data_IF_738951105342
#
_entry.id   IF_738951105342
#
_cell.length_a   1.000
_cell.length_b   1.000
_cell.length_c   1.000
_cell.angle_alpha   90.00
_cell.angle_beta   90.00
_cell.angle_gamma   90.00
#
_symmetry.space_group_name_H-M   'P 1'
#
loop_
_entity.id
_entity.type
_entity.pdbx_description
1 polymer ?
#
# COMPACT_ATOMS: atom_id res chain seq x y z
N UNK A 1 7.03 5.28 5.19
CA UNK A 1 6.26 5.99 4.84
C UNK A 1 5.13 5.59 3.39
N UNK A 2 4.51 4.53 2.99
CA UNK A 2 4.07 4.11 1.79
C UNK A 2 2.83 4.90 1.49
N UNK A 3 2.19 5.34 0.05
CA UNK A 3 1.07 5.75 -0.33
C UNK A 3 0.14 4.97 -0.33
N UNK A 4 -0.90 5.79 0.48
CA UNK A 4 -2.55 4.94 0.89
C UNK A 4 -3.11 4.78 -0.43
N UNK A 5 -3.21 5.26 -1.72
CA UNK A 5 -4.09 4.95 -3.11
C UNK A 5 -2.89 5.55 -4.16
N UNK A 6 -3.36 5.13 -4.98
CA UNK A 6 -3.16 6.19 -6.62
C UNK A 6 -4.11 6.22 -7.33
N UNK A 7 -3.90 7.76 -7.77
CA UNK A 7 -4.95 8.63 -9.11
C UNK A 7 -4.22 8.38 -10.53
N UNK A 8 -4.79 7.44 -11.16
CA UNK A 8 -4.35 7.11 -12.62
C UNK A 8 -4.49 8.61 -13.24
N UNK A 9 -3.36 9.79 -13.52
CA UNK A 9 -3.31 10.32 -14.18
C UNK A 9 -2.37 10.49 -15.31
N UNK A 10 -2.45 9.39 -15.56
CA UNK A 10 -1.57 9.01 -16.94
C UNK A 10 -2.62 9.72 -18.69
N UNK A 11 -3.83 9.49 -18.06
CA UNK A 11 -4.73 9.60 -20.11
C UNK A 11 -5.01 11.33 -19.49
N UNK A 12 -4.54 11.99 -21.06
CA UNK A 12 -4.75 12.68 -21.27
C UNK A 12 -6.00 13.22 -21.81
N UNK A 13 -7.23 13.57 -21.60
CA UNK A 13 -8.47 14.09 -22.09
C UNK A 13 -8.40 15.22 -22.66
N UNK A 14 -8.94 15.19 -24.01
CA UNK A 14 -8.77 16.55 -25.33
C UNK A 14 -10.26 17.09 -24.01
N UNK A 15 -10.09 18.79 -24.48
CA UNK A 15 -11.27 19.46 -23.65
C UNK A 15 -12.64 18.56 -24.18
N UNK A 16 -12.75 19.08 -25.61
CA UNK A 16 -13.87 18.04 -26.51
C UNK A 16 -14.46 17.36 -25.38
N UNK A 17 -13.88 16.14 -25.29
CA UNK A 17 -14.50 14.98 -24.55
C UNK A 17 -14.30 14.42 -23.39
N UNK A 18 -14.28 15.90 -22.66
CA UNK A 18 -14.09 16.44 -21.18
C UNK A 18 -15.76 16.06 -20.85
N UNK A 19 -16.18 14.96 -19.53
CA UNK A 19 -17.91 15.18 -19.39
C UNK A 19 -17.81 15.83 -18.09
N UNK A 20 -18.86 16.39 -17.64
CA UNK A 20 -19.54 16.83 -16.50
C UNK A 20 -19.55 15.81 -15.79
N UNK A 21 -19.09 15.87 -14.33
CA UNK A 21 -18.85 15.28 -13.05
C UNK A 21 -17.78 14.02 -13.36
N UNK A 22 -16.66 14.16 -14.04
CA UNK A 22 -15.85 13.40 -14.18
C UNK A 22 -14.48 13.65 -13.71
N UNK A 23 -13.14 13.36 -12.84
CA UNK A 23 -12.11 13.97 -12.96
C UNK A 23 -11.26 13.31 -13.82
N UNK A 24 -10.81 14.81 -14.63
CA UNK A 24 -9.74 14.59 -15.55
C UNK A 24 -8.71 15.22 -15.76
N UNK A 25 -7.64 14.88 -16.45
CA UNK A 25 -6.47 15.43 -16.54
C UNK A 25 -6.54 16.35 -18.04
N UNK A 26 -6.36 17.09 -18.13
CA UNK A 26 -6.07 18.24 -19.43
C UNK A 26 -5.16 18.73 -19.72
N UNK A 27 -4.23 18.46 -20.57
CA UNK A 27 -3.32 19.43 -21.22
C UNK A 27 -3.95 20.53 -22.16
N UNK A 28 -3.31 21.77 -21.79
CA UNK A 28 -3.93 23.04 -22.77
C UNK A 28 -3.45 24.49 -22.38
N UNK A 29 -3.03 25.48 -23.51
CA UNK A 29 -2.51 26.81 -23.52
C UNK A 29 -3.53 27.82 -22.63
N UNK A 30 -2.92 28.50 -22.18
CA UNK A 30 -3.85 29.34 -21.16
C UNK A 30 -3.65 30.79 -22.29
N UNK A 31 -5.18 31.11 -22.68
CA UNK A 31 -6.03 32.01 -23.60
C UNK A 31 -5.71 33.40 -23.29
N UNK A 32 -6.68 33.59 -21.34
CA UNK A 32 -6.39 34.64 -21.04
C UNK A 32 -6.76 34.07 -19.36
N UNK A 33 -5.83 34.98 -18.63
CA UNK A 33 -5.79 34.82 -16.96
C UNK A 33 -6.29 36.33 -16.91
N UNK A 34 -6.99 36.14 -15.69
CA UNK A 34 -7.17 37.61 -14.57
C UNK A 34 -7.13 37.12 -13.12
N UNK A 35 -7.30 38.44 -12.28
CA UNK A 35 -7.49 38.17 -10.91
C UNK A 35 -8.47 38.88 -10.92
N UNK A 36 -10.02 38.94 -10.36
CA UNK A 36 -10.65 39.66 -10.48
C UNK A 36 -11.66 39.12 -8.32
N UNK A 37 -12.37 40.01 -8.04
CA UNK A 37 -12.51 40.20 -6.57
C UNK A 37 -14.48 39.58 -6.85
N UNK A 38 -14.74 39.03 -6.52
CA UNK A 38 -16.22 38.21 -6.51
C UNK A 38 -17.15 39.78 -6.05
N UNK A 39 -17.95 40.05 -6.76
CA UNK A 39 -19.20 41.13 -6.28
C UNK A 39 -19.65 40.92 -4.80
N UNK A 40 -20.07 39.32 -5.01
CA UNK A 40 -21.44 38.88 -3.45
C UNK A 40 -20.24 38.56 -2.33
N UNK A 41 -19.38 37.99 -2.11
CA UNK A 41 -18.43 37.56 -1.01
C UNK A 41 -16.78 38.04 -0.93
N UNK A 42 -16.40 38.87 -1.71
CA UNK A 42 -15.31 39.76 -1.43
C UNK A 42 -14.34 39.01 -1.73
N UNK A 43 -14.60 37.82 -2.59
CA UNK A 43 -13.34 37.09 -2.41
C UNK A 43 -12.87 36.83 -3.55
N UNK A 44 -11.10 37.15 -3.39
CA UNK A 44 -9.96 36.76 -4.75
C UNK A 44 -10.22 35.71 -5.53
N UNK A 45 -11.13 35.68 -6.62
CA UNK A 45 -11.11 35.22 -7.83
C UNK A 45 -9.89 35.07 -8.66
N UNK A 46 -9.29 34.22 -9.54
CA UNK A 46 -8.62 34.02 -10.20
C UNK A 46 -9.30 33.14 -11.79
N UNK A 47 -9.15 33.77 -12.74
CA UNK A 47 -9.93 33.00 -13.63
C UNK A 47 -8.92 32.72 -14.68
N UNK A 48 -9.37 31.64 -15.72
CA UNK A 48 -8.45 31.77 -16.80
C UNK A 48 -9.00 30.78 -18.11
N UNK A 49 -9.18 30.84 -18.75
CA UNK A 49 -9.19 30.18 -20.17
C UNK A 49 -8.31 29.31 -21.04
N UNK A 50 -8.51 27.85 -20.53
CA UNK A 50 -7.21 27.53 -21.50
C UNK A 50 -8.17 26.60 -22.87
N UNK A 51 -6.81 26.71 -23.63
CA UNK A 51 -7.41 25.90 -24.75
C UNK A 51 -6.66 24.73 -24.97
N UNK A 52 -6.53 23.81 -25.71
CA UNK A 52 -6.09 22.75 -26.57
C UNK A 52 -6.05 22.36 -27.57
N UNK A 53 -6.66 22.92 -28.64
CA UNK A 53 -7.01 23.08 -30.13
C UNK A 53 -8.29 22.53 -30.20
N UNK A 54 -9.06 21.12 -29.44
CA UNK A 54 -9.97 20.45 -29.81
C UNK A 54 -11.20 21.52 -29.23
N UNK A 55 -11.24 22.82 -28.20
CA UNK A 55 -11.81 22.96 -26.86
C UNK A 55 -11.34 24.25 -26.36
N UNK A 56 -12.13 24.70 -25.64
CA UNK A 56 -11.67 25.67 -24.70
C UNK A 56 -12.74 25.72 -23.40
N UNK A 57 -12.13 25.59 -22.31
CA UNK A 57 -12.54 25.70 -20.80
C UNK A 57 -12.38 26.36 -19.49
N UNK A 58 -13.37 27.11 -19.33
CA UNK A 58 -13.23 28.25 -17.74
C UNK A 58 -12.59 27.43 -16.67
N UNK A 59 -11.28 27.93 -16.44
CA UNK A 59 -11.09 27.65 -14.61
C UNK A 59 -11.01 28.68 -14.06
N UNK A 60 -11.51 28.47 -12.82
CA UNK A 60 -11.90 29.07 -11.56
C UNK A 60 -10.76 28.52 -10.20
N UNK A 61 -9.91 29.51 -10.12
CA UNK A 61 -9.31 29.46 -8.64
C UNK A 61 -10.10 30.45 -7.49
N UNK A 62 -10.32 29.72 -6.28
CA UNK A 62 -10.92 30.45 -5.23
C UNK A 62 -9.78 30.99 -4.27
N UNK A 63 -9.41 32.07 -3.73
CA UNK A 63 -8.42 32.86 -2.80
C UNK A 63 -7.04 31.99 -3.43
N UNK A 64 -6.33 32.63 -4.53
CA UNK A 64 -5.67 32.35 -4.96
C UNK A 64 -5.05 32.65 -6.54
N UNK A 65 -4.84 34.37 -6.24
CA UNK A 65 -4.42 35.63 -6.54
C UNK A 65 -3.04 35.19 -7.12
N UNK A 66 -2.12 34.26 -5.99
CA UNK A 66 -0.82 34.33 -6.82
C UNK A 66 -0.59 33.18 -8.22
N UNK A 67 -1.82 33.01 -8.39
CA UNK A 67 -1.95 31.93 -10.02
C UNK A 67 -2.06 32.96 -11.13
N UNK A 68 -2.64 33.86 -11.29
CA UNK A 68 -2.45 34.90 -12.05
C UNK A 68 -1.12 35.97 -11.94
N UNK A 69 -0.30 35.88 -11.21
CA UNK A 69 1.06 36.55 -10.90
C UNK A 69 1.95 34.97 -11.40
N UNK A 70 1.82 34.04 -11.28
CA UNK A 70 2.58 32.83 -11.72
C UNK A 70 2.45 32.34 -13.59
N UNK A 71 1.38 32.31 -13.69
CA UNK A 71 1.12 32.10 -15.46
C UNK A 71 0.61 33.87 -16.34
N UNK A 72 1.17 33.48 -17.37
CA UNK A 72 0.59 34.23 -18.59
C UNK A 72 0.24 33.15 -19.29
N UNK A 73 -0.74 34.22 -20.08
CA UNK A 73 -0.70 34.16 -21.52
C UNK A 73 -0.39 33.42 -22.43
N UNK A 74 -0.33 32.07 -23.00
CA UNK A 74 0.31 31.26 -23.54
C UNK A 74 1.17 30.36 -23.37
N UNK A 75 1.36 30.18 -21.81
CA UNK A 75 1.51 28.93 -20.85
C UNK A 75 0.97 27.81 -21.13
N UNK A 76 1.41 26.68 -21.11
CA UNK A 76 1.30 25.41 -21.15
C UNK A 76 1.00 25.22 -20.18
N UNK A 77 0.06 24.49 -19.23
CA UNK A 77 -0.28 23.64 -18.20
C UNK A 77 -0.96 22.33 -18.35
N UNK A 78 -0.62 21.48 -17.25
CA UNK A 78 -1.56 20.43 -17.11
C UNK A 78 -2.95 20.68 -16.13
N UNK A 79 -4.13 20.28 -15.90
CA UNK A 79 -5.57 20.64 -14.89
C UNK A 79 -5.80 19.30 -14.82
N UNK A 80 -5.91 19.46 -13.72
CA UNK A 80 -6.32 17.91 -12.86
C UNK A 80 -7.54 18.06 -12.13
N UNK A 81 -8.77 17.84 -12.02
CA UNK A 81 -9.68 18.19 -11.27
C UNK A 81 -11.17 17.46 -11.99
N UNK A 82 -12.63 17.70 -11.06
CA UNK A 82 -13.73 17.45 -11.88
C UNK A 82 -14.21 18.65 -12.50
N UNK A 83 -14.76 18.29 -14.04
CA UNK A 83 -15.41 19.57 -14.84
C UNK A 83 -16.70 19.47 -14.26
N UNK A 84 -16.98 20.69 -13.48
CA UNK A 84 -18.69 21.31 -13.05
C UNK A 84 -19.43 21.97 -13.97
N UNK A 85 -20.68 21.84 -13.58
CA UNK A 85 -21.52 22.84 -14.95
C UNK A 85 -22.16 23.90 -13.54
N UNK A 86 -21.95 24.84 -14.55
CA UNK A 86 -23.09 26.16 -13.95
C UNK A 86 -23.53 26.97 -15.30
N UNK A 87 -24.84 27.74 -14.94
CA UNK A 87 -25.40 28.49 -16.25
C UNK A 87 -25.13 28.74 -17.34
N UNK A 88 -23.38 29.52 -17.41
CA UNK A 88 -22.57 29.32 -18.65
C UNK A 88 -21.50 28.52 -19.56
N UNK A 89 -22.22 27.50 -18.76
CA UNK A 89 -21.11 26.58 -19.39
C UNK A 89 -20.16 25.24 -18.13
N UNK A 90 -19.40 24.72 -18.76
CA UNK A 90 -18.43 23.99 -17.90
C UNK A 90 -17.32 24.76 -17.62
N UNK A 91 -17.11 24.11 -16.37
CA UNK A 91 -15.31 25.02 -16.04
C UNK A 91 -14.69 23.67 -14.33
N UNK A 92 -13.92 24.01 -14.99
CA UNK A 92 -13.08 23.68 -13.76
C UNK A 92 -12.74 24.34 -11.96
N UNK A 93 -12.92 24.12 -11.36
CA UNK A 93 -13.38 24.61 -9.94
C UNK A 93 -12.09 24.32 -9.18
N UNK A 94 -11.24 25.15 -8.70
CA UNK A 94 -9.93 25.03 -8.30
C UNK A 94 -8.92 23.83 -8.46
N UNK A 95 -9.09 23.52 -9.69
CA UNK A 95 -8.06 22.24 -10.42
C UNK A 95 -6.75 22.01 -9.65
N UNK A 96 -6.20 20.91 -9.72
CA UNK A 96 -4.73 20.69 -9.60
C UNK A 96 -4.18 21.87 -10.86
N UNK A 97 -2.81 21.96 -10.69
CA UNK A 97 -2.33 22.42 -12.40
C UNK A 97 -0.73 22.13 -12.37
N UNK A 98 0.04 22.13 -12.82
CA UNK A 98 1.91 21.42 -12.98
C UNK A 98 2.17 22.54 -14.68
N UNK A 99 3.06 23.45 -14.63
CA UNK A 99 3.44 23.89 -15.90
C UNK A 99 4.27 22.78 -16.41
N UNK A 100 3.84 22.96 -17.94
CA UNK A 100 4.71 21.97 -18.88
C UNK A 100 6.18 22.27 -18.82
N UNK A 101 6.71 21.48 -18.79
CA UNK A 101 8.33 21.80 -18.40
C UNK A 101 9.27 21.13 -19.49
N UNK A 102 10.09 21.00 -19.41
CA UNK A 102 11.21 19.93 -20.30
C UNK A 102 11.68 18.55 -19.42
N UNK A 103 11.13 19.05 -18.09
CA UNK A 103 11.33 17.56 -17.12
C UNK A 103 10.15 16.96 -17.18
N UNK A 104 9.68 15.39 -17.16
CA UNK A 104 8.62 14.96 -16.91
C UNK A 104 7.89 15.47 -15.74
N UNK A 105 6.99 15.58 -16.32
CA UNK A 105 5.74 15.96 -15.42
C UNK A 105 5.99 15.40 -13.86
N UNK A 106 6.22 16.44 -12.57
CA UNK A 106 5.49 15.52 -11.29
C UNK A 106 4.46 15.01 -10.73
N UNK A 107 3.38 15.25 -10.93
CA UNK A 107 1.96 15.52 -10.58
C UNK A 107 0.94 15.38 -11.24
N UNK A 108 1.39 15.50 -12.81
CA UNK A 108 0.46 15.20 -13.79
C UNK A 108 0.78 14.06 -15.00
N UNK A 109 -0.22 13.64 -15.66
CA UNK A 109 0.11 12.92 -16.82
C UNK A 109 0.76 11.71 -16.18
N UNK A 110 0.45 11.08 -15.27
CA UNK A 110 1.15 9.40 -15.05
C UNK A 110 0.28 9.09 -13.48
N UNK A 111 0.06 7.87 -13.57
CA UNK A 111 0.00 7.97 -11.89
C UNK A 111 0.76 8.20 -10.72
N UNK A 112 0.08 8.61 -9.87
CA UNK A 112 0.53 10.07 -8.74
C UNK A 112 -0.18 9.05 -7.78
N UNK A 113 1.26 9.02 -6.41
CA UNK A 113 0.41 8.60 -5.55
C UNK A 113 0.08 9.71 -4.51
N UNK A 114 -1.03 9.47 -3.32
CA UNK A 114 -1.70 9.92 -2.53
C UNK A 114 -1.57 9.26 -1.06
N UNK A 115 -0.72 10.05 -0.48
CA UNK A 115 -0.16 9.65 1.06
C UNK A 115 -1.33 10.07 2.30
N UNK A 116 -1.23 8.89 3.40
CA UNK A 116 -1.97 10.01 4.16
C UNK A 116 -1.72 11.25 4.70
N UNK A 117 -2.26 12.45 4.84
CA UNK A 117 -1.49 13.88 4.74
C UNK A 117 -2.46 14.29 6.19
N UNK A 118 -1.63 15.11 7.30
CA UNK A 118 -1.80 15.36 8.16
C UNK A 118 -1.98 17.05 7.64
N UNK A 119 -2.62 18.22 8.69
CA UNK A 119 -3.68 19.21 8.47
C UNK A 119 -2.35 20.04 7.61
N UNK A 120 -0.68 19.86 8.57
CA UNK A 120 -0.18 20.89 8.00
C UNK A 120 0.82 20.06 6.62
N UNK A 121 0.46 19.01 6.05
CA UNK A 121 1.62 18.80 4.91
C UNK A 121 1.15 18.66 3.93
N UNK A 122 0.96 19.23 2.76
CA UNK A 122 0.11 18.99 1.71
C UNK A 122 0.91 17.85 0.85
N UNK A 123 0.16 17.39 -0.17
CA UNK A 123 0.94 16.06 -1.10
C UNK A 123 1.68 16.31 -2.01
N UNK A 124 1.61 17.61 -2.65
CA UNK A 124 2.73 18.53 -3.67
C UNK A 124 4.11 18.53 -2.42
N UNK A 125 3.92 18.76 -1.30
CA UNK A 125 5.16 18.95 -0.24
C UNK A 125 5.69 17.10 -0.01
N UNK A 126 4.85 16.46 0.31
CA UNK A 126 5.37 15.16 0.69
C UNK A 126 5.62 14.46 -0.66
N UNK A 127 5.02 14.77 -1.81
CA UNK A 127 6.07 13.56 -3.19
C UNK A 127 7.45 14.38 -3.06
N UNK A 128 7.06 16.02 -3.24
CA UNK A 128 8.72 16.50 -3.33
C UNK A 128 10.02 15.69 -2.58
N UNK A 129 9.59 15.81 -1.05
CA UNK A 129 10.55 15.33 0.01
C UNK A 129 11.10 14.01 -0.37
N UNK A 130 9.77 13.03 -0.81
CA UNK A 130 9.97 11.69 -1.69
C UNK A 130 10.65 11.71 -2.64
N UNK A 131 10.47 12.43 -3.38
CA UNK A 131 11.72 12.60 -4.70
C UNK A 131 12.67 12.70 -4.63
N UNK A 132 13.17 13.67 -3.38
CA UNK A 132 14.33 13.73 -3.02
C UNK A 132 15.12 12.62 -2.03
N UNK A 133 14.53 11.57 -1.28
CA UNK A 133 14.92 10.68 -0.60
C UNK A 133 14.90 9.36 -1.39
N UNK A 134 14.04 9.03 -2.19
CA UNK A 134 14.12 8.10 -3.20
C UNK A 134 15.60 7.77 -4.00
N UNK A 135 16.51 8.48 -3.68
CA UNK A 135 17.75 8.29 -4.39
C UNK A 135 18.72 7.16 -3.18
N UNK A 136 18.58 7.76 -2.17
CA UNK A 136 19.18 6.82 -0.68
C UNK A 136 18.57 5.10 -0.80
N UNK A 137 17.39 5.22 -1.83
CA UNK A 137 17.26 3.89 -1.53
C UNK A 137 17.93 2.80 -2.08
N UNK A 138 19.10 3.30 -2.85
CA UNK A 138 20.00 2.78 -3.35
C UNK A 138 21.06 2.26 -2.39
N UNK A 139 21.16 2.71 -1.24
CA UNK A 139 22.09 2.51 0.02
C UNK A 139 21.32 1.55 0.62
N UNK A 140 20.37 0.94 0.32
CA UNK A 140 19.67 0.01 1.67
C UNK A 140 20.12 -0.80 1.17
N UNK A 141 20.80 -1.63 2.05
CA UNK A 141 21.19 -3.22 2.28
C UNK A 141 19.77 -3.88 1.51
N UNK A 142 19.52 -5.13 0.54
CA UNK A 142 18.82 -5.95 0.76
C UNK A 142 18.70 -6.85 1.08
N UNK A 143 17.47 -7.11 2.22
CA UNK A 143 17.65 -8.53 3.45
C UNK A 143 17.39 -9.70 2.88
N UNK A 144 16.82 -9.79 1.36
CA UNK A 144 16.49 -11.28 0.98
C UNK A 144 17.72 -11.71 0.42
N UNK A 145 17.97 -12.88 -0.04
CA UNK A 145 18.80 -13.81 -0.46
C UNK A 145 18.90 -13.54 -1.80
N UNK A 146 20.15 -13.37 -3.23
CA UNK A 146 19.48 -13.36 -4.18
C UNK A 146 18.75 -14.98 -4.56
N UNK A 147 19.34 -15.68 -3.99
CA UNK A 147 18.44 -17.05 -4.26
C UNK A 147 16.84 -17.24 -4.35
N UNK A 148 16.59 -16.57 -2.76
CA UNK A 148 14.97 -16.61 -2.72
C UNK A 148 14.86 -15.10 -3.69
N UNK A 149 15.06 -14.43 -3.94
CA UNK A 149 14.90 -13.38 -5.08
C UNK A 149 14.30 -14.02 -6.56
N UNK A 150 15.33 -14.26 -6.72
CA UNK A 150 15.24 -15.17 -7.93
C UNK A 150 14.48 -16.66 -8.26
N UNK A 151 14.27 -17.14 -6.74
CA UNK A 151 13.18 -18.54 -7.07
C UNK A 151 12.12 -18.05 -6.99
N UNK A 152 11.30 -16.92 -6.16
CA UNK A 152 10.04 -16.01 -6.17
C UNK A 152 9.92 -14.86 -6.84
N UNK A 153 10.75 -15.00 -8.09
CA UNK A 153 10.66 -13.34 -8.77
C UNK A 153 10.36 -11.90 -8.80
N UNK A 154 11.08 -12.05 -7.99
CA UNK A 154 11.00 -10.59 -6.95
C UNK A 154 12.06 -9.53 -7.56
N UNK A 155 11.71 -8.38 -7.47
CA UNK A 155 12.61 -7.46 -8.09
C UNK A 155 13.10 -6.96 -6.43
N UNK A 156 14.39 -6.23 -6.94
CA UNK A 156 15.45 -5.83 -5.77
C UNK A 156 14.90 -4.27 -4.84
N UNK A 157 15.24 -4.31 -3.39
CA UNK A 157 14.49 -4.04 -2.61
C UNK A 157 14.25 -2.33 -3.35
N UNK A 158 15.41 -1.69 -3.81
CA UNK A 158 15.53 -0.31 -4.22
C UNK A 158 14.41 0.09 -5.47
N UNK A 159 14.32 -1.09 -6.52
CA UNK A 159 13.32 -1.02 -7.70
C UNK A 159 12.01 -0.70 -6.58
N UNK A 160 11.83 -1.90 -5.76
CA UNK A 160 10.39 -1.78 -5.11
C UNK A 160 10.09 -0.38 -4.45
N UNK A 161 11.11 0.01 -3.72
CA UNK A 161 10.82 1.14 -3.05
C UNK A 161 10.92 2.78 -4.17
N UNK A 162 11.53 2.46 -5.22
CA UNK A 162 11.59 3.27 -6.19
C UNK A 162 9.64 3.35 -6.90
N UNK A 163 9.29 2.57 -7.19
CA UNK A 163 8.27 2.40 -8.21
C UNK A 163 6.91 1.90 -6.74
N UNK A 164 7.18 1.86 -6.03
CA UNK A 164 5.61 2.30 -4.74
C UNK A 164 6.08 3.76 -4.85
N UNK A 165 6.10 4.74 -4.95
CA UNK A 165 6.67 5.91 -4.43
C UNK A 165 6.41 6.59 -6.07
N UNK A 166 7.25 6.70 -7.11
CA UNK A 166 6.53 7.12 -8.84
C UNK A 166 6.98 5.74 -9.65
N UNK A 167 5.52 5.39 -10.11
CA UNK A 167 5.19 4.20 -11.04
C UNK A 167 5.23 4.85 -12.19
N UNK A 168 5.96 4.47 -13.02
CA UNK A 168 5.81 4.64 -14.61
C UNK A 168 4.37 4.17 -15.03
N UNK A 169 3.76 2.97 -14.36
CA UNK A 169 3.13 2.08 -15.20
C UNK A 169 2.07 1.32 -14.18
N UNK A 170 1.05 0.63 -14.42
CA UNK A 170 0.57 -0.59 -13.24
C UNK A 170 1.57 -1.52 -13.11
N UNK A 171 2.02 -1.92 -14.29
CA UNK A 171 2.64 -3.63 -14.27
C UNK A 171 4.13 -3.10 -13.08
N UNK A 172 4.87 -2.10 -13.40
CA UNK A 172 6.15 -1.71 -12.20
C UNK A 172 5.39 -1.32 -10.77
N UNK A 173 4.49 -0.96 -10.47
CA UNK A 173 3.86 -0.49 -9.63
C UNK A 173 3.48 -2.13 -8.49
N UNK A 174 2.96 -2.88 -9.47
CA UNK A 174 2.54 -4.00 -8.68
C UNK A 174 3.61 -4.83 -8.65
N UNK A 175 4.36 -4.99 -9.62
CA UNK A 175 5.72 -5.64 -8.99
C UNK A 175 6.76 -5.40 -7.63
N UNK A 176 6.28 -3.98 -7.77
CA UNK A 176 6.86 -3.29 -6.38
C UNK A 176 6.07 -3.23 -5.17
N UNK A 177 4.24 -3.73 -5.45
CA UNK A 177 3.57 -3.96 -4.38
C UNK A 177 3.82 -5.46 -3.81
N UNK A 178 4.10 -6.48 -4.74
CA UNK A 178 4.61 -8.27 -4.45
C UNK A 178 5.42 -8.25 -3.68
N UNK A 179 6.73 -7.62 -4.43
CA UNK A 179 8.09 -7.39 -3.78
C UNK A 179 7.93 -7.49 -1.48
N UNK A 180 7.11 -5.64 -1.67
CA UNK A 180 7.34 -5.21 -0.34
C UNK A 180 6.11 -6.29 0.31
N UNK A 181 5.05 -6.58 -0.36
CA UNK A 181 3.92 -7.30 0.33
C UNK A 181 4.78 -9.12 0.64
N UNK A 182 5.57 -9.47 -0.07
CA UNK A 182 6.37 -10.64 0.18
C UNK A 182 7.43 -10.46 1.49
N UNK A 183 8.15 -9.22 1.84
CA UNK A 183 9.16 -8.62 2.76
C UNK A 183 8.48 -8.96 4.25
N UNK A 184 7.15 -8.25 3.84
CA UNK A 184 6.47 -7.61 5.33
C UNK A 184 5.86 -9.58 5.80
N UNK A 185 5.44 -10.24 5.02
CA UNK A 185 4.89 -11.89 5.37
C UNK A 185 6.60 -12.59 5.35
N UNK A 186 7.12 -12.53 4.76
CA UNK A 186 8.87 -13.23 5.22
C UNK A 186 9.57 -12.76 6.56
N UNK A 187 8.94 -11.57 7.02
CA UNK A 187 9.71 -11.30 8.51
C UNK A 187 8.97 -11.48 9.53
N UNK A 188 7.38 -11.82 9.23
CA UNK A 188 7.05 -11.91 10.29
C UNK A 188 7.04 -13.47 10.30
N UNK A 189 6.73 -14.22 9.37
CA UNK A 189 7.85 -15.60 9.30
C UNK A 189 9.01 -16.19 9.79
N UNK A 190 9.66 -15.31 9.58
CA UNK A 190 11.32 -15.86 10.44
C UNK A 190 10.74 -15.25 12.26
N UNK A 191 9.82 -14.12 12.13
CA UNK A 191 9.81 -13.64 13.58
C UNK A 191 9.01 -14.91 14.19
N UNK A 192 7.93 -15.75 13.68
CA UNK A 192 7.09 -16.73 14.11
C UNK A 192 8.09 -17.91 14.44
N UNK A 193 8.87 -18.02 13.29
CA UNK A 193 9.98 -19.40 13.71
C UNK A 193 10.60 -18.85 14.41
N UNK A 194 11.35 -17.84 14.47
CA UNK A 194 12.65 -17.44 16.08
C UNK A 194 12.11 -17.95 17.07
N UNK A 195 11.14 -17.62 17.59
CA UNK A 195 9.70 -17.47 18.63
C UNK A 195 9.86 -19.24 18.90
N UNK A 196 9.36 -19.57 17.75
CA UNK A 196 9.03 -20.86 17.90
C UNK A 196 10.69 -22.31 18.51
N UNK A 197 11.17 -21.12 17.56
CA UNK A 197 13.12 -22.07 18.24
C UNK A 197 13.03 -21.62 19.48
N UNK A 198 13.12 -20.67 19.86
CA UNK A 198 13.24 -20.11 21.40
C UNK A 198 12.45 -21.13 22.30
N UNK A 199 11.15 -20.92 21.91
CA UNK A 199 9.94 -22.00 22.93
C UNK A 199 10.81 -23.24 23.27
N UNK A 200 11.05 -24.22 22.13
CA UNK A 200 11.56 -25.39 22.02
C UNK A 200 12.78 -25.44 22.99
N UNK A 201 13.51 -24.60 23.50
CA UNK A 201 14.36 -25.06 23.92
C UNK A 201 14.40 -24.78 25.67
N UNK A 202 13.25 -24.32 26.21
CA UNK A 202 12.20 -24.32 26.90
C UNK A 202 11.98 -25.63 27.67
N UNK A 203 12.56 -26.91 28.58
CA UNK A 203 11.83 -27.77 29.08
C UNK A 203 10.52 -27.69 29.32
N UNK A 204 9.92 -28.71 29.04
CA UNK A 204 8.37 -28.65 29.76
C UNK A 204 8.31 -30.13 30.06
N UNK A 205 7.48 -30.25 31.36
CA UNK A 205 7.54 -31.88 32.13
C UNK A 205 6.49 -32.97 31.35
N UNK A 206 7.50 -33.94 31.19
CA UNK A 206 6.51 -35.04 30.44
C UNK A 206 5.00 -35.23 30.90
N UNK A 207 4.02 -35.11 30.63
CA UNK A 207 3.02 -35.90 30.92
C UNK A 207 2.46 -37.40 30.37
N UNK A 208 2.75 -38.42 31.26
CA UNK A 208 2.39 -39.99 30.84
C UNK A 208 0.74 -40.01 30.68
N UNK A 209 1.06 -40.45 28.92
CA UNK A 209 -0.54 -41.22 28.47
C UNK A 209 -0.91 -41.97 29.25
N UNK A 210 -2.62 -42.10 29.89
CA UNK A 210 -3.20 -43.35 30.75
C UNK A 210 -4.22 -43.50 29.94
N UNK A 211 -4.13 -44.73 29.23
CA UNK A 211 -5.50 -44.81 28.46
C UNK A 211 -6.52 -45.07 29.46
N UNK A 212 -6.59 -45.80 30.27
CA UNK A 212 -8.10 -46.07 31.03
C UNK A 212 -8.27 -44.64 31.89
N UNK A 213 -7.36 -43.72 32.31
CA UNK A 213 -8.18 -42.34 32.50
C UNK A 213 -8.17 -41.09 31.47
N UNK A 214 -7.92 -41.59 30.28
CA UNK A 214 -8.40 -41.02 29.27
C UNK A 214 -9.40 -41.43 28.48
N UNK A 215 -9.48 -42.76 28.44
CA UNK A 215 -10.73 -43.62 28.07
C UNK A 215 -12.45 -43.09 29.32
N UNK A 216 -12.02 -43.04 30.33
CA UNK A 216 -13.03 -42.42 31.41
C UNK A 216 -13.29 -41.35 31.00
N UNK A 217 -12.40 -40.67 30.80
CA UNK A 217 -13.03 -39.17 30.58
C UNK A 217 -13.70 -39.18 29.15
N UNK A 218 -13.33 -40.09 27.87
CA UNK A 218 -14.36 -39.62 26.75
C UNK A 218 -15.72 -40.11 26.96
N UNK A 219 -15.76 -41.22 27.72
CA UNK A 219 -17.10 -41.95 28.46
C UNK A 219 -17.85 -40.81 28.73
N UNK A 220 -17.03 -40.24 29.62
CA UNK A 220 -18.11 -38.93 30.70
C UNK A 220 -18.11 -38.01 29.48
N UNK A 221 -18.24 -37.69 28.56
CA UNK A 221 -18.28 -36.63 28.10
C UNK A 221 -20.01 -36.53 27.61
N UNK A 222 -20.79 -35.32 27.66
CA UNK A 222 -22.07 -35.41 27.26
C UNK A 222 -22.64 -35.48 25.34
N UNK A 223 -21.36 -35.74 24.94
CA UNK A 223 -21.02 -35.81 23.35
C UNK A 223 -20.55 -36.39 22.85
N UNK A 224 -20.15 -37.30 21.28
CA UNK A 224 -19.44 -37.77 21.11
C UNK A 224 -18.39 -36.95 20.39
N UNK A 225 -17.08 -37.46 20.60
CA UNK A 225 -15.84 -36.38 19.62
C UNK A 225 -15.96 -37.19 18.74
N UNK A 226 -15.64 -36.05 17.30
CA UNK A 226 -15.54 -36.58 15.98
C UNK A 226 -14.16 -37.04 15.63
N UNK A 227 -14.02 -37.44 14.26
CA UNK A 227 -12.47 -38.50 13.65
C UNK A 227 -11.35 -37.11 14.00
N UNK A 228 -11.69 -35.68 13.87
CA UNK A 228 -10.79 -34.76 13.98
C UNK A 228 -10.51 -34.61 15.20
N UNK A 229 -11.74 -34.39 15.94
CA UNK A 229 -11.14 -33.87 17.17
C UNK A 229 -10.49 -35.26 17.85
N UNK A 230 -10.51 -36.31 17.72
CA UNK A 230 -10.23 -37.51 18.33
C UNK A 230 -8.78 -37.46 17.46
N UNK A 231 -8.29 -37.06 16.40
CA UNK A 231 -6.99 -37.38 16.17
C UNK A 231 -6.13 -35.89 16.80
N UNK A 232 -6.66 -34.95 16.44
CA UNK A 232 -6.15 -33.85 17.25
C UNK A 232 -5.51 -34.30 18.67
N UNK A 233 -6.85 -34.40 19.71
CA UNK A 233 -6.52 -34.87 20.70
C UNK A 233 -5.27 -36.24 20.86
N UNK A 234 -5.37 -37.12 19.96
CA UNK A 234 -4.15 -38.06 19.95
C UNK A 234 -2.88 -37.21 19.91
N UNK A 235 -2.73 -36.47 18.78
CA UNK A 235 -1.63 -36.01 18.44
C UNK A 235 -1.27 -34.87 19.89
N UNK A 236 -2.26 -34.32 20.77
CA UNK A 236 -1.55 -33.92 21.07
C UNK A 236 -1.36 -34.24 23.15
N UNK A 237 -1.76 -35.34 23.13
CA UNK A 237 -1.66 -36.27 23.99
C UNK A 237 0.19 -37.11 23.93
N UNK A 238 0.45 -37.18 22.52
CA UNK A 238 1.39 -38.20 22.16
C UNK A 238 2.66 -36.36 22.15
N UNK A 239 2.71 -35.80 22.12
CA UNK A 239 3.05 -34.04 22.02
C UNK A 239 3.60 -34.07 23.75
N UNK A 240 2.50 -34.10 24.66
CA UNK A 240 2.99 -34.19 26.04
C UNK A 240 3.56 -35.16 26.79
N UNK A 241 3.75 -36.70 25.67
CA UNK A 241 4.00 -37.80 26.22
C UNK A 241 5.73 -38.21 25.92
N UNK A 242 6.18 -36.94 25.02
CA UNK A 242 7.42 -37.20 24.76
C UNK A 242 7.98 -37.92 23.72
N UNK A 243 6.47 -38.34 22.84
CA UNK A 243 6.39 -39.48 21.50
C UNK A 243 7.64 -38.99 20.55
N UNK A 244 7.30 -37.94 20.00
CA UNK A 244 7.80 -36.63 18.89
C UNK A 244 9.45 -36.74 19.32
N UNK A 245 10.04 -36.75 20.73
CA UNK A 245 11.71 -37.25 21.25
C UNK A 245 12.21 -38.12 20.33
N UNK A 246 12.30 -38.24 19.18
CA UNK A 246 13.30 -39.00 18.47
C UNK A 246 14.48 -39.03 18.88
N UNK A 247 15.65 -38.31 19.68
CA UNK A 247 16.88 -38.62 20.71
C UNK A 247 16.44 -39.16 21.64
N UNK A 248 15.43 -39.12 22.40
CA UNK A 248 15.44 -40.34 23.80
C UNK A 248 14.79 -41.80 23.73
N UNK A 249 14.19 -42.07 22.09
CA UNK A 249 14.17 -43.46 21.26
C UNK A 249 15.53 -43.86 20.70
N UNK A 250 16.49 -43.47 20.52
CA UNK A 250 17.38 -43.30 19.98
C UNK A 250 18.41 -44.32 20.86
N UNK A 251 18.46 -43.61 22.52
CA UNK A 251 19.06 -44.02 23.54
C UNK A 251 18.44 -44.62 24.27
N UNK A 252 17.05 -45.13 24.83
CA UNK A 252 16.21 -46.13 25.25
C UNK A 252 16.56 -45.51 27.17
N UNK A 253 16.41 -44.52 26.61
CA UNK A 253 16.45 -43.43 28.39
C UNK A 253 15.30 -42.80 28.52
N UNK A 254 14.84 -42.77 30.00
CA UNK A 254 13.39 -42.12 30.13
C UNK A 254 13.23 -40.69 30.22
N UNK A 255 12.68 -40.19 29.20
CA UNK A 255 12.51 -38.46 29.11
C UNK A 255 11.68 -38.18 30.52
N UNK A 256 13.01 -37.11 31.03
CA UNK A 256 12.30 -36.42 32.19
C UNK A 256 11.80 -35.35 31.69
N UNK A 257 11.90 -34.52 30.54
CA UNK A 257 11.82 -33.15 29.86
C UNK A 257 10.96 -33.93 28.22
N UNK A 258 10.20 -32.96 27.83
CA UNK A 258 9.90 -32.91 26.80
C UNK A 258 9.74 -31.33 25.90
N UNK A 259 10.02 -31.30 24.79
CA UNK A 259 9.83 -29.41 24.01
C UNK A 259 8.08 -29.22 24.78
N UNK A 260 7.94 -27.99 24.81
CA UNK A 260 6.67 -27.63 25.24
C UNK A 260 5.73 -27.78 23.44
N UNK A 261 4.31 -28.04 23.85
CA UNK A 261 3.34 -27.76 22.90
C UNK A 261 3.18 -26.33 21.97
N UNK A 262 3.67 -26.34 21.20
CA UNK A 262 3.12 -25.03 20.58
C UNK A 262 2.49 -25.57 19.25
N UNK A 263 0.90 -25.70 19.66
CA UNK A 263 -0.34 -26.11 18.32
C UNK A 263 -0.92 -24.97 18.51
N UNK A 264 -1.57 -24.64 17.64
CA UNK A 264 -2.96 -23.62 16.99
C UNK A 264 -4.39 -24.90 17.31
N UNK A 265 -5.23 -24.74 17.95
CA UNK A 265 -6.37 -25.60 17.53
C UNK A 265 -7.49 -24.18 17.02
N UNK A 266 -7.87 -24.53 15.66
CA UNK A 266 -8.81 -23.98 15.21
C UNK A 266 -9.61 -25.15 14.98
N UNK A 267 -11.18 -24.52 15.71
CA UNK A 267 -12.80 -25.31 15.22
C UNK A 267 -13.36 -24.39 15.25
N UNK A 268 -15.07 -24.77 14.41
CA UNK A 268 -15.80 -24.62 14.21
C UNK A 268 -16.46 -23.60 15.03
#
# INVERSE_FOLDING_TARGET
YFPARYDDLSKITPIKDAQVGQRVVVRGRIELIQSTRSKWRHKLLTQAVVGDGTGSVRVVWFNQPWIAKMFKSGDELYLVGELKEEGAGAYFASPAYEKVSRNPATHAARIVPVYPATEKLSQKQIRFLMKRALPLARLVTDALPAEVRARYKLNALAYALTYIHFPPDWERLEAARRRLKFDELFNLQIFALSLKQELKKIPAPVVEFQEQTTKRFVEGLPFQLTNDQRKAAWEILGDLGGRQNAECRRQNTECTTVQPMNRLLEGD
#
